data_IF_476929140675
#
_entry.id   IF_476929140675
#
_cell.length_a   1.000
_cell.length_b   1.000
_cell.length_c   1.000
_cell.angle_alpha   90.00
_cell.angle_beta   90.00
_cell.angle_gamma   90.00
#
_symmetry.space_group_name_H-M   'P 1'
#
loop_
_entity.id
_entity.type
_entity.pdbx_description
1 polymer ?
#
# COMPACT_ATOMS: atom_id res chain seq x y z
N UNK A 1 20.74 8.22 -1.14
CA UNK A 1 19.10 8.40 -0.34
C UNK A 1 18.61 8.13 -1.93
N UNK A 2 17.75 7.14 -1.88
CA UNK A 2 16.53 6.74 -3.04
C UNK A 2 15.57 7.01 -2.75
N UNK A 3 14.66 7.63 -3.42
CA UNK A 3 13.26 8.29 -3.33
C UNK A 3 13.20 9.06 -2.39
N UNK A 4 14.22 10.15 -2.15
CA UNK A 4 14.17 11.66 -2.07
C UNK A 4 13.39 12.31 -2.74
N UNK A 5 12.80 13.58 -2.30
CA UNK A 5 11.74 14.44 -2.76
C UNK A 5 10.26 14.40 -2.88
N UNK A 6 10.15 13.10 -2.45
CA UNK A 6 8.21 12.66 -2.71
C UNK A 6 7.51 13.43 -1.46
N UNK A 7 6.73 14.41 -1.45
CA UNK A 7 5.68 14.50 -0.45
C UNK A 7 4.48 13.88 -0.23
N UNK A 8 4.83 13.24 1.49
CA UNK A 8 3.25 12.41 1.78
C UNK A 8 2.55 13.58 2.91
N UNK A 9 0.95 14.28 2.23
CA UNK A 9 0.56 15.08 3.01
C UNK A 9 0.09 14.10 4.29
N UNK A 10 0.11 14.54 5.56
CA UNK A 10 -0.77 14.12 6.67
C UNK A 10 0.26 12.75 7.37
N UNK A 11 1.19 12.86 7.01
CA UNK A 11 2.69 12.03 7.34
C UNK A 11 3.76 12.11 8.08
N UNK A 12 4.17 11.76 8.94
CA UNK A 12 5.53 11.98 9.57
C UNK A 12 6.81 11.96 8.90
N UNK A 13 6.55 10.67 7.45
CA UNK A 13 7.48 10.63 6.61
C UNK A 13 7.69 11.50 6.18
N UNK A 14 7.50 13.19 5.92
CA UNK A 14 8.69 13.72 5.05
C UNK A 14 9.55 14.15 5.91
N UNK A 15 9.18 14.78 7.10
CA UNK A 15 10.16 14.87 8.09
C UNK A 15 11.48 13.99 8.09
N UNK A 16 11.27 12.94 7.94
CA UNK A 16 12.31 11.91 7.94
C UNK A 16 12.73 11.91 6.73
N UNK A 17 12.14 11.93 5.82
CA UNK A 17 12.59 11.74 3.97
C UNK A 17 13.56 13.06 3.88
N UNK A 18 13.28 13.94 4.19
CA UNK A 18 13.83 15.31 4.72
C UNK A 18 15.54 15.26 5.02
N UNK A 19 15.15 14.65 6.24
CA UNK A 19 16.89 14.56 7.66
C UNK A 19 17.12 13.72 6.32
N UNK A 20 16.74 12.36 5.87
CA UNK A 20 17.49 11.25 5.21
C UNK A 20 18.74 11.94 3.99
N UNK A 21 17.67 12.79 3.10
CA UNK A 21 18.40 13.84 1.96
C UNK A 21 19.33 14.70 2.49
N UNK A 22 19.38 15.61 3.40
CA UNK A 22 20.20 16.00 4.06
C UNK A 22 21.57 15.40 4.80
N UNK A 23 21.49 14.27 5.19
CA UNK A 23 22.34 13.22 5.34
C UNK A 23 22.65 12.74 4.44
N UNK A 24 22.62 12.66 3.55
CA UNK A 24 23.05 11.80 1.96
C UNK A 24 24.04 12.67 0.94
N UNK A 25 24.78 12.24 0.62
CA UNK A 25 25.69 12.75 -0.49
C UNK A 25 25.30 12.65 -1.86
N UNK A 26 24.58 11.55 -2.14
CA UNK A 26 23.85 11.22 -3.77
C UNK A 26 22.23 10.92 -3.59
N UNK A 27 21.89 11.17 -4.62
CA UNK A 27 20.40 11.18 -4.33
C UNK A 27 19.70 10.33 -6.12
N UNK A 28 19.36 10.01 -5.61
CA UNK A 28 18.32 9.30 -6.38
C UNK A 28 16.60 9.23 -6.64
N UNK A 29 16.20 9.82 -7.41
CA UNK A 29 15.04 10.63 -7.03
C UNK A 29 14.20 9.70 -8.70
N UNK A 30 12.53 9.72 -8.16
CA UNK A 30 11.49 8.78 -9.17
C UNK A 30 11.36 10.35 -10.09
N UNK A 31 10.52 11.18 -9.99
CA UNK A 31 10.17 12.29 -11.04
C UNK A 31 10.87 13.32 -11.14
N UNK A 32 11.17 14.65 -12.06
CA UNK A 32 11.85 15.76 -12.39
C UNK A 32 11.13 16.39 -11.45
N UNK A 33 9.96 16.94 -10.62
CA UNK A 33 9.76 17.29 -9.68
C UNK A 33 10.47 17.19 -8.58
N UNK A 34 10.47 15.44 -8.01
CA UNK A 34 11.11 15.21 -6.47
C UNK A 34 12.40 15.74 -6.58
N UNK A 35 13.30 15.73 -7.98
CA UNK A 35 14.46 16.15 -8.17
C UNK A 35 15.03 17.47 -8.04
N UNK A 36 13.89 18.33 -8.89
CA UNK A 36 13.60 20.07 -8.53
C UNK A 36 14.08 20.43 -6.61
N UNK A 37 12.90 19.09 -6.45
CA UNK A 37 12.71 19.76 -4.82
C UNK A 37 13.67 19.55 -3.50
N UNK A 38 14.54 18.30 -3.94
CA UNK A 38 16.28 17.76 -3.82
C UNK A 38 16.92 18.75 -3.63
N UNK A 39 17.02 19.53 -4.70
CA UNK A 39 17.89 20.99 -5.29
C UNK A 39 17.21 21.68 -3.99
N UNK A 40 16.14 22.32 -4.06
CA UNK A 40 15.42 23.25 -3.35
C UNK A 40 15.93 23.24 -1.84
N UNK A 41 15.72 21.76 -1.13
CA UNK A 41 16.63 21.69 -0.09
C UNK A 41 18.52 21.87 0.13
N UNK A 42 18.86 22.24 -1.17
CA UNK A 42 19.75 23.06 -0.93
C UNK A 42 21.09 21.47 -1.23
N UNK A 43 20.96 20.57 -2.12
CA UNK A 43 21.51 19.49 -2.64
C UNK A 43 22.24 20.34 -3.68
N UNK A 44 23.55 19.73 -3.94
CA UNK A 44 24.22 20.16 -5.29
C UNK A 44 23.42 19.24 -6.70
N UNK A 45 23.12 20.26 -8.16
CA UNK A 45 22.47 19.39 -8.79
C UNK A 45 23.06 18.47 -9.49
N UNK A 46 24.46 18.44 -9.61
CA UNK A 46 25.57 17.18 -10.27
C UNK A 46 25.04 15.61 -9.13
N UNK A 47 25.06 15.97 -8.20
CA UNK A 47 24.57 14.76 -6.81
C UNK A 47 23.18 14.29 -7.20
N UNK A 48 22.05 15.14 -7.62
CA UNK A 48 20.77 14.66 -7.94
C UNK A 48 20.63 14.16 -9.02
N UNK A 49 19.65 12.93 -9.25
CA UNK A 49 19.18 11.60 -10.37
C UNK A 49 18.29 11.43 -10.65
N UNK A 50 17.30 12.10 -11.40
CA UNK A 50 15.92 11.68 -11.69
C UNK A 50 16.18 9.92 -12.36
N UNK A 51 16.25 8.59 -11.95
CA UNK A 51 16.12 7.42 -12.21
C UNK A 51 14.93 6.87 -12.70
N UNK A 52 13.61 7.37 -12.45
CA UNK A 52 12.45 7.12 -12.62
C UNK A 52 12.14 5.83 -10.96
N UNK A 53 11.02 5.28 -10.99
CA UNK A 53 10.74 4.53 -10.44
C UNK A 53 11.13 2.96 -10.09
N UNK A 54 12.05 2.68 -9.36
CA UNK A 54 12.51 1.46 -9.05
C UNK A 54 11.22 0.00 -8.81
N UNK A 55 10.17 0.50 -8.83
CA UNK A 55 9.21 -0.62 -8.76
C UNK A 55 8.55 -0.78 -10.12
N UNK A 56 8.40 0.17 -11.05
CA UNK A 56 7.89 0.21 -12.49
C UNK A 56 8.68 -0.54 -13.47
N UNK A 57 10.16 -0.63 -13.23
CA UNK A 57 10.80 -2.01 -13.51
C UNK A 57 10.98 -3.38 -13.22
N UNK A 58 10.44 -3.57 -11.73
CA UNK A 58 10.50 -4.61 -11.12
C UNK A 58 8.76 -5.41 -11.76
N UNK A 59 7.93 -4.62 -11.57
CA UNK A 59 6.66 -4.86 -12.18
C UNK A 59 6.57 -5.25 -13.74
N UNK A 60 7.59 -4.60 -14.77
CA UNK A 60 7.59 -5.32 -15.96
C UNK A 60 8.47 -6.65 -15.90
N UNK A 61 9.58 -6.84 -15.50
CA UNK A 61 10.09 -7.69 -15.27
C UNK A 61 9.05 -9.13 -14.75
N UNK A 62 8.32 -8.92 -13.74
CA UNK A 62 7.53 -10.28 -12.65
C UNK A 62 6.74 -10.92 -13.71
N UNK A 63 6.93 -12.15 -13.86
CA UNK A 63 6.24 -13.27 -14.13
C UNK A 63 4.67 -13.28 -13.27
N UNK A 64 3.89 -12.81 -13.21
CA UNK A 64 2.67 -13.11 -12.21
C UNK A 64 1.98 -14.43 -12.71
N UNK A 65 1.78 -14.65 -11.47
CA UNK A 65 1.01 -16.01 -11.00
C UNK A 65 -0.21 -15.95 -11.81
N UNK A 66 -0.79 -17.26 -12.70
CA UNK A 66 -2.31 -16.92 -12.49
C UNK A 66 -3.38 -17.34 -11.50
N UNK A 67 -4.70 -16.82 -11.90
CA UNK A 67 -5.62 -16.69 -10.64
C UNK A 67 -6.05 -18.13 -9.86
N UNK A 68 -5.69 -19.63 -10.57
CA UNK A 68 -5.63 -20.40 -9.60
C UNK A 68 -4.43 -21.21 -8.98
N UNK A 69 -3.14 -19.97 -9.35
CA UNK A 69 -1.70 -20.03 -8.20
C UNK A 69 -2.11 -19.56 -7.01
N UNK A 70 -2.59 -18.43 -7.39
CA UNK A 70 -2.89 -17.75 -6.11
C UNK A 70 -4.21 -18.04 -5.19
N UNK A 71 -5.15 -18.80 -6.21
CA UNK A 71 -6.14 -19.08 -5.21
C UNK A 71 -5.75 -20.22 -4.40
N UNK A 72 -4.85 -21.07 -4.65
CA UNK A 72 -4.21 -21.97 -4.00
C UNK A 72 -3.35 -21.84 -3.11
N UNK A 73 -2.20 -20.56 -3.44
CA UNK A 73 -1.63 -20.00 -2.52
C UNK A 73 -2.31 -19.61 -1.24
N UNK A 74 -2.96 -18.45 -1.76
CA UNK A 74 -3.90 -18.26 -0.21
C UNK A 74 -5.50 -19.23 0.18
N UNK A 75 -5.30 -20.20 -0.27
CA UNK A 75 -6.35 -20.85 0.14
C UNK A 75 -7.78 -20.53 -0.04
N UNK A 76 -8.01 -19.50 -0.72
CA UNK A 76 -9.54 -18.87 -1.10
C UNK A 76 -9.71 -18.24 -2.51
N UNK A 77 -11.13 -18.94 -3.21
CA UNK A 77 -11.47 -18.91 -3.89
C UNK A 77 -12.00 -17.15 -4.84
N UNK A 78 -11.51 -16.63 -6.03
CA UNK A 78 -11.61 -15.60 -6.44
C UNK A 78 -13.80 -15.45 -6.69
N UNK A 79 -14.33 -14.51 -6.09
CA UNK A 79 -15.44 -14.15 -6.78
C UNK A 79 -15.72 -13.87 -8.14
N UNK A 80 -17.06 -13.30 -8.53
CA UNK A 80 -17.11 -12.41 -10.00
C UNK A 80 -16.95 -11.20 -9.72
N UNK A 81 -16.41 -10.57 -8.38
CA UNK A 81 -15.83 -9.30 -7.83
C UNK A 81 -15.39 -9.70 -6.95
N UNK A 82 -13.93 -9.20 -6.59
CA UNK A 82 -12.87 -9.65 -5.68
C UNK A 82 -12.62 -8.72 -5.49
N UNK A 83 -12.15 -7.68 -4.21
CA UNK A 83 -11.43 -6.83 -3.75
C UNK A 83 -10.39 -7.18 -3.13
N UNK A 84 -9.00 -6.43 -3.41
CA UNK A 84 -7.64 -6.50 -2.84
C UNK A 84 -8.46 -5.06 -1.69
N UNK A 85 -7.99 -5.02 -0.27
CA UNK A 85 -8.01 -3.97 0.43
C UNK A 85 -6.68 -3.75 1.30
N UNK A 86 -6.26 -2.67 1.17
CA UNK A 86 -5.01 -2.72 2.10
C UNK A 86 -4.93 -0.65 2.26
N UNK A 87 -5.55 -0.88 3.58
CA UNK A 87 -5.31 0.35 4.29
C UNK A 87 -4.67 0.66 5.35
N UNK A 88 -3.65 1.99 5.54
CA UNK A 88 -3.39 2.25 6.81
C UNK A 88 -3.63 3.64 7.12
N UNK A 89 -3.33 3.55 9.22
CA UNK A 89 -3.56 4.66 9.21
C UNK A 89 -3.28 6.01 9.29
N UNK A 90 -3.69 6.96 8.98
CA UNK A 90 -3.26 8.43 8.95
C UNK A 90 -2.72 8.79 10.08
N UNK A 91 -1.26 9.34 10.09
CA UNK A 91 0.04 8.94 11.16
C UNK A 91 -0.19 10.34 12.28
N UNK A 92 -1.02 11.59 11.44
CA UNK A 92 -1.49 12.60 12.11
C UNK A 92 -2.61 13.08 12.71
N UNK A 93 -3.64 12.45 11.76
CA UNK A 93 -4.94 12.11 12.11
C UNK A 93 -5.32 11.28 13.75
N UNK A 94 -5.36 11.67 14.73
CA UNK A 94 -5.49 10.77 15.78
C UNK A 94 -7.34 10.62 15.92
N UNK A 95 -7.31 9.30 16.06
CA UNK A 95 -8.62 8.44 16.61
C UNK A 95 -9.56 8.62 15.55
N UNK A 96 -9.08 9.05 14.05
CA UNK A 96 -9.86 9.20 12.87
C UNK A 96 -9.74 7.88 11.77
N UNK A 97 -8.78 7.09 12.12
CA UNK A 97 -8.26 5.49 11.03
C UNK A 97 -9.86 4.51 11.51
N UNK A 98 -9.85 4.51 12.89
CA UNK A 98 -11.63 3.15 13.46
C UNK A 98 -12.70 3.76 12.53
N UNK A 99 -12.83 4.87 12.38
CA UNK A 99 -14.31 5.64 11.94
C UNK A 99 -14.28 5.60 10.48
N UNK A 100 -13.22 5.66 10.04
CA UNK A 100 -13.04 5.58 8.47
C UNK A 100 -12.56 4.13 7.98
N UNK A 101 -12.13 3.17 8.81
CA UNK A 101 -12.28 2.15 8.20
C UNK A 101 -13.62 0.90 8.72
N UNK A 102 -14.43 1.59 10.02
CA UNK A 102 -15.65 0.99 10.19
C UNK A 102 -16.25 1.83 9.01
N UNK A 103 -16.45 2.46 8.25
CA UNK A 103 -17.55 3.29 6.88
C UNK A 103 -16.83 2.39 5.79
N UNK A 104 -15.52 1.64 5.58
CA UNK A 104 -15.56 1.04 4.46
C UNK A 104 -16.28 -0.37 4.77
N UNK A 105 -15.90 -1.31 6.06
CA UNK A 105 -16.65 -2.19 6.31
C UNK A 105 -18.20 -2.01 6.34
N UNK A 106 -18.66 -1.02 6.61
CA UNK A 106 -19.70 -1.09 6.41
C UNK A 106 -20.62 -1.01 5.06
N UNK A 107 -19.63 -0.42 3.99
CA UNK A 107 -19.87 -0.42 2.50
C UNK A 107 -20.02 -2.38 1.69
N UNK A 108 -18.67 -2.69 2.47
CA UNK A 108 -18.50 -4.48 2.23
C UNK A 108 -19.84 -5.22 2.94
N UNK A 109 -20.38 -4.72 3.62
CA UNK A 109 -21.55 -5.77 4.37
C UNK A 109 -22.89 -5.18 3.61
N UNK A 110 -22.78 -4.18 3.21
CA UNK A 110 -24.31 -3.73 1.88
C UNK A 110 -24.07 -4.51 0.99
N UNK A 111 -22.76 -4.48 -0.06
CA UNK A 111 -22.43 -5.80 -0.77
C UNK A 111 -21.68 -6.93 -0.88
N UNK A 112 -22.83 -8.36 -0.02
CA UNK A 112 -22.71 -9.74 0.25
C UNK A 112 -21.89 -10.16 -0.75
N UNK A 113 -22.04 -9.50 -1.97
CA UNK A 113 -21.13 -11.07 -3.61
C UNK A 113 -20.31 -10.51 -3.35
N UNK A 114 -19.25 -9.39 -2.98
CA UNK A 114 -17.84 -8.97 -3.22
C UNK A 114 -17.13 -9.78 -2.22
N UNK A 115 -16.10 -10.94 -3.10
CA UNK A 115 -14.68 -11.36 -2.12
C UNK A 115 -13.86 -10.54 -1.64
N UNK A 116 -13.13 -10.32 -0.51
CA UNK A 116 -12.30 -9.45 -0.20
C UNK A 116 -10.78 -10.69 0.36
N UNK A 117 -10.51 -9.81 0.03
CA UNK A 117 -8.88 -9.81 0.78
C UNK A 117 -8.15 -8.61 0.97
N UNK A 118 -7.96 -8.71 2.48
CA UNK A 118 -7.19 -7.51 2.74
C UNK A 118 -6.26 -8.11 3.66
N UNK A 119 -5.32 -6.93 2.99
CA UNK A 119 -3.91 -7.19 3.98
C UNK A 119 -3.97 -6.34 5.52
N UNK A 120 -3.27 -6.71 6.25
CA UNK A 120 -3.23 -6.17 7.75
C UNK A 120 -2.48 -5.25 7.58
N UNK A 121 -2.53 -4.13 8.72
CA UNK A 121 -1.31 -2.60 8.49
C UNK A 121 -0.35 -3.43 9.29
N UNK A 122 0.97 -2.24 8.82
CA UNK A 122 2.40 -2.56 9.74
C UNK A 122 1.88 -2.03 11.32
N UNK A 123 3.30 -2.16 11.82
CA UNK A 123 3.16 -1.68 13.25
C UNK A 123 3.09 -0.25 13.33
N UNK A 124 1.86 0.72 12.64
CA UNK A 124 1.88 1.86 12.82
C UNK A 124 0.83 2.11 14.04
N UNK A 125 0.91 3.51 14.77
CA UNK A 125 0.09 4.06 15.80
C UNK A 125 -1.11 3.30 16.26
N UNK A 126 -1.97 3.29 14.89
CA UNK A 126 -3.11 2.91 15.17
C UNK A 126 -3.33 1.70 14.44
N UNK A 127 -2.16 1.07 13.87
CA UNK A 127 -2.79 -0.19 13.08
C UNK A 127 -3.41 -1.42 13.67
N UNK A 128 -3.06 -1.64 15.35
CA UNK A 128 -3.37 -2.97 16.13
C UNK A 128 -5.09 -2.64 15.79
N UNK A 129 -5.68 -1.49 16.61
CA UNK A 129 -7.08 -1.42 15.79
C UNK A 129 -7.91 -1.53 15.08
N UNK A 130 -7.14 -1.49 13.16
CA UNK A 130 -8.04 -1.66 12.21
C UNK A 130 -7.53 -3.05 11.91
N UNK A 131 -6.65 -3.92 12.42
CA UNK A 131 -6.03 -5.36 12.21
C UNK A 131 -7.30 -6.21 13.01
N UNK A 132 -7.69 -5.65 14.26
CA UNK A 132 -8.72 -6.01 15.35
C UNK A 132 -9.85 -6.02 14.25
N UNK A 133 -10.41 -5.14 13.46
CA UNK A 133 -11.67 -4.82 13.02
C UNK A 133 -11.64 -5.73 11.68
N UNK A 134 -10.48 -6.25 10.93
CA UNK A 134 -10.35 -7.18 10.08
C UNK A 134 -10.19 -8.51 10.44
N UNK A 135 -9.63 -8.88 11.89
CA UNK A 135 -9.92 -10.30 12.21
C UNK A 135 -11.66 -10.22 12.59
N UNK A 136 -12.40 -9.57 13.53
CA UNK A 136 -13.45 -9.53 13.50
C UNK A 136 -14.70 -9.17 12.01
N UNK A 137 -14.28 -8.88 11.14
CA UNK A 137 -15.02 -8.87 10.02
C UNK A 137 -14.97 -10.22 9.30
N UNK A 138 -13.62 -10.61 9.36
CA UNK A 138 -13.14 -11.80 8.67
C UNK A 138 -14.09 -12.80 9.35
N UNK A 139 -13.77 -12.82 10.66
CA UNK A 139 -14.73 -14.18 11.30
C UNK A 139 -16.00 -13.75 11.46
N UNK A 140 -16.69 -13.20 10.88
CA UNK A 140 -18.22 -12.83 10.66
C UNK A 140 -18.62 -13.39 9.11
N UNK A 141 -17.32 -13.65 8.28
CA UNK A 141 -17.46 -13.16 6.66
C UNK A 141 -16.53 -14.46 6.16
N UNK A 142 -16.43 -15.40 6.41
CA UNK A 142 -15.67 -16.69 6.61
C UNK A 142 -15.34 -17.37 4.91
N UNK A 143 -16.52 -17.12 4.66
CA UNK A 143 -16.82 -17.99 3.17
C UNK A 143 -16.41 -16.57 1.89
N UNK A 144 -16.37 -15.32 2.39
CA UNK A 144 -16.13 -13.91 1.31
C UNK A 144 -15.22 -13.36 1.91
N UNK A 145 -14.55 -13.59 2.62
CA UNK A 145 -12.91 -12.31 3.24
C UNK A 145 -11.87 -13.39 3.71
N UNK A 146 -10.96 -12.82 3.50
CA UNK A 146 -9.68 -13.55 4.03
C UNK A 146 -8.58 -12.54 4.31
N UNK A 147 -7.89 -12.44 5.39
CA UNK A 147 -6.79 -11.16 5.74
C UNK A 147 -5.41 -12.13 6.07
N UNK A 148 -4.29 -11.66 5.58
CA UNK A 148 -2.83 -11.70 5.43
C UNK A 148 -2.12 -10.65 6.18
N UNK A 149 -0.93 -10.84 6.81
CA UNK A 149 -0.46 -10.24 7.60
C UNK A 149 1.09 -10.09 6.40
N UNK A 150 1.51 -10.95 5.78
CA UNK A 150 2.16 -10.36 4.41
C UNK A 150 1.77 -11.52 3.31
N UNK A 151 1.63 -10.83 2.29
CA UNK A 151 1.05 -11.69 1.11
C UNK A 151 2.74 -11.91 0.10
N UNK A 152 3.67 -10.95 0.99
CA UNK A 152 4.82 -10.97 -0.18
C UNK A 152 4.75 -10.03 -1.31
N UNK A 153 5.76 -9.79 -2.32
CA UNK A 153 6.04 -9.07 -3.28
C UNK A 153 4.94 -9.57 -4.03
N UNK A 154 5.30 -10.85 -5.19
CA UNK A 154 4.91 -11.27 -5.94
C UNK A 154 3.73 -11.54 -5.94
N UNK A 155 3.15 -12.52 -4.55
CA UNK A 155 2.03 -13.11 -4.42
C UNK A 155 1.19 -11.74 -4.64
N UNK A 156 1.24 -10.61 -4.01
CA UNK A 156 0.15 -9.48 -3.57
C UNK A 156 0.24 -8.56 -5.07
N UNK A 157 1.12 -8.63 -6.30
CA UNK A 157 1.38 -7.66 -7.41
C UNK A 157 0.90 -8.70 -8.36
N UNK A 158 0.44 -10.24 -8.14
CA UNK A 158 -0.14 -11.13 -8.93
C UNK A 158 -1.99 -10.45 -8.39
N UNK A 159 -2.33 -10.89 -7.17
CA UNK A 159 -3.30 -10.50 -6.54
C UNK A 159 -4.06 -9.23 -7.31
N UNK A 160 -2.82 -8.31 -7.13
CA UNK A 160 -3.70 -6.84 -7.78
C UNK A 160 -4.18 -7.17 -9.14
N UNK A 161 -3.21 -7.69 -10.04
CA UNK A 161 -3.42 -8.04 -11.13
C UNK A 161 -4.83 -8.68 -11.78
N UNK A 162 -5.04 -9.69 -10.78
CA UNK A 162 -6.60 -10.52 -10.96
C UNK A 162 -7.49 -10.00 -10.15
N UNK A 163 -7.68 -9.11 -9.49
CA UNK A 163 -8.95 -8.30 -9.11
C UNK A 163 -9.42 -7.57 -9.48
N UNK A 164 -10.90 -7.37 -9.19
CA UNK A 164 -11.60 -6.26 -10.20
C UNK A 164 -11.58 -4.97 -9.28
N UNK A 165 -10.80 -4.98 -7.74
CA UNK A 165 -11.40 -3.56 -7.19
C UNK A 165 -9.94 -4.03 -6.19
N UNK A 166 -9.36 -2.62 -6.18
CA UNK A 166 -8.56 -2.04 -5.08
C UNK A 166 -9.08 -1.25 -4.53
N UNK A 167 -8.94 -0.91 -3.06
CA UNK A 167 -9.37 -0.50 -1.95
C UNK A 167 -8.48 0.20 -1.17
N UNK A 168 -8.48 1.20 -0.48
CA UNK A 168 -7.20 1.49 0.43
C UNK A 168 -7.09 2.86 0.62
N UNK A 169 -6.13 3.35 0.98
CA UNK A 169 -5.04 4.56 0.89
C UNK A 169 -3.62 4.53 0.76
N UNK A 170 -3.75 2.69 0.40
CA UNK A 170 -2.08 2.57 0.61
C UNK A 170 -1.54 3.27 -0.92
N UNK A 171 -0.15 3.82 -1.13
CA UNK A 171 0.32 4.03 -2.34
C UNK A 171 0.61 2.35 -3.25
N UNK A 172 0.58 1.57 -2.79
CA UNK A 172 1.08 0.24 -3.01
C UNK A 172 -0.58 0.04 -4.53
N UNK A 173 -1.68 0.46 -4.10
CA UNK A 173 -2.64 0.45 -4.96
C UNK A 173 -2.45 1.26 -6.14
N UNK A 174 -1.75 2.15 -5.99
CA UNK A 174 -1.54 3.21 -7.18
C UNK A 174 -0.55 3.17 -8.60
N UNK A 175 0.24 2.25 -7.94
CA UNK A 175 1.89 2.05 -8.13
C UNK A 175 1.97 0.97 -9.70
#
# INVERSE_FOLDING_TARGET
HIQGGELTFGATDDSMRHSITKMSMLHFTYTEDYRKRVIQLGENPKNVFNVGGLNTEVIKKIKFLSKNEIEKNINFEFGKITCLVTYHPVTLEKNSSENHFSNLLEVFEKFKMIKIIFTKTNADAEGRIINDLIDDFVLKNKERSVAFTSMGQLLYLSTMNQVQIVAGNSSSGII
#
